data_IF_278672221175
#
_entry.id   IF_278672221175
#
_cell.length_a   1.000
_cell.length_b   1.000
_cell.length_c   1.000
_cell.angle_alpha   90.00
_cell.angle_beta   90.00
_cell.angle_gamma   90.00
#
_symmetry.space_group_name_H-M   'P 1'
#
loop_
_entity.id
_entity.type
_entity.pdbx_description
1 polymer ?
#
# COMPACT_ATOMS: atom_id res chain seq x y z
N UNK A 1 6.52 -4.89 62.56
CA UNK A 1 5.93 -4.04 61.30
C UNK A 1 6.83 -3.85 60.17
N UNK A 2 8.16 -4.13 59.97
CA UNK A 2 9.13 -4.11 59.31
C UNK A 2 9.41 -4.89 58.72
N UNK A 3 9.32 -6.12 58.44
CA UNK A 3 9.98 -7.25 57.13
C UNK A 3 9.01 -7.96 56.80
N UNK A 4 7.48 -7.19 56.65
CA UNK A 4 6.78 -8.00 55.59
C UNK A 4 6.31 -7.30 54.52
N UNK A 5 6.63 -5.91 54.65
CA UNK A 5 6.98 -4.68 53.25
C UNK A 5 7.92 -5.06 52.82
N UNK A 6 9.31 -5.47 53.28
CA UNK A 6 10.24 -5.72 52.00
C UNK A 6 10.18 -6.95 51.41
N UNK A 7 9.70 -8.25 51.97
CA UNK A 7 8.81 -9.33 51.11
C UNK A 7 8.09 -9.12 49.90
N UNK A 8 7.29 -7.91 50.16
CA UNK A 8 6.11 -7.81 49.39
C UNK A 8 6.93 -6.98 47.88
N UNK A 9 7.96 -6.31 48.21
CA UNK A 9 8.79 -5.24 47.17
C UNK A 9 10.11 -6.27 46.40
N UNK A 10 9.92 -7.34 47.44
CA UNK A 10 11.14 -8.17 46.90
C UNK A 10 10.42 -9.37 45.62
N UNK A 11 9.22 -9.81 45.87
CA UNK A 11 8.38 -10.03 45.12
C UNK A 11 8.10 -9.74 44.00
N UNK A 12 7.74 -8.33 43.96
CA UNK A 12 7.45 -7.43 42.64
C UNK A 12 8.71 -7.50 42.07
N UNK A 13 9.95 -7.04 42.11
CA UNK A 13 11.03 -7.05 41.77
C UNK A 13 11.06 -7.90 41.35
N UNK A 14 11.28 -9.04 41.51
CA UNK A 14 11.35 -10.58 40.83
C UNK A 14 10.56 -11.02 39.99
N UNK A 15 9.01 -11.03 40.16
CA UNK A 15 7.98 -10.65 39.12
C UNK A 15 8.02 -10.13 37.82
N UNK A 16 8.72 -8.83 37.98
CA UNK A 16 9.04 -7.65 37.23
C UNK A 16 10.36 -8.33 35.93
N UNK A 17 11.11 -8.74 37.16
CA UNK A 17 12.55 -8.81 36.04
C UNK A 17 12.38 -10.15 35.72
N UNK A 18 10.91 -11.42 35.45
CA UNK A 18 10.59 -12.34 34.41
C UNK A 18 10.17 -12.02 33.73
N UNK A 19 8.79 -10.92 34.25
CA UNK A 19 8.17 -10.46 32.48
C UNK A 19 9.20 -9.84 31.49
N UNK A 20 10.57 -9.48 31.89
CA UNK A 20 11.36 -8.85 30.80
C UNK A 20 12.34 -10.32 30.35
N UNK A 21 12.12 -11.23 30.63
CA UNK A 21 12.84 -11.96 29.71
C UNK A 21 12.18 -13.10 29.16
N UNK A 22 10.88 -12.51 29.58
CA UNK A 22 9.64 -13.64 28.41
C UNK A 22 10.12 -12.99 26.93
N UNK A 23 10.05 -11.76 27.33
CA UNK A 23 9.96 -10.92 25.90
C UNK A 23 10.86 -10.94 24.96
N UNK A 24 11.87 -12.22 24.65
CA UNK A 24 12.95 -12.52 23.90
C UNK A 24 12.94 -13.84 23.45
N UNK A 25 11.74 -14.91 24.11
CA UNK A 25 11.80 -15.84 23.66
C UNK A 25 10.42 -16.69 21.97
N UNK A 26 10.64 -15.03 21.31
CA UNK A 26 10.18 -15.65 19.78
C UNK A 26 10.72 -16.88 19.39
N UNK A 27 10.69 -18.08 19.45
CA UNK A 27 10.37 -18.69 18.76
C UNK A 27 9.58 -18.41 17.83
N UNK A 28 10.05 -17.46 17.04
CA UNK A 28 9.07 -17.20 15.81
C UNK A 28 10.01 -18.13 14.55
N UNK A 29 9.41 -19.49 14.20
CA UNK A 29 9.77 -19.66 13.03
C UNK A 29 10.32 -18.66 12.44
N UNK A 30 11.92 -18.74 12.00
CA UNK A 30 12.02 -18.26 11.06
C UNK A 30 11.46 -18.01 9.46
N UNK A 31 10.91 -16.95 9.18
CA UNK A 31 10.08 -16.60 8.15
C UNK A 31 10.79 -16.90 7.16
N UNK A 32 10.10 -18.39 6.82
CA UNK A 32 10.79 -19.08 5.69
C UNK A 32 10.98 -18.33 3.93
N UNK A 33 11.84 -17.23 4.18
CA UNK A 33 11.85 -16.94 3.04
C UNK A 33 12.65 -18.01 1.50
N UNK A 34 12.15 -18.71 1.87
CA UNK A 34 13.01 -19.82 1.52
C UNK A 34 11.79 -20.34 -0.08
N UNK A 35 10.60 -20.33 -0.17
CA UNK A 35 9.66 -20.13 -1.57
C UNK A 35 9.75 -18.47 -2.14
N UNK A 36 11.05 -17.91 -2.50
CA UNK A 36 10.60 -16.52 -3.42
C UNK A 36 10.21 -16.86 -4.61
N UNK A 37 8.48 -16.66 -5.29
CA UNK A 37 8.36 -16.83 -6.02
C UNK A 37 7.76 -15.37 -7.36
N UNK A 38 9.03 -15.27 -7.70
CA UNK A 38 9.23 -14.24 -8.49
C UNK A 38 7.91 -13.93 -9.29
N UNK A 39 7.93 -14.97 -9.88
CA UNK A 39 6.14 -15.06 -10.95
C UNK A 39 4.94 -14.21 -10.37
N UNK A 40 4.86 -14.95 -8.74
CA UNK A 40 3.53 -14.76 -7.70
C UNK A 40 3.57 -13.15 -7.71
N UNK A 41 5.19 -12.93 -7.47
CA UNK A 41 5.39 -11.44 -6.73
C UNK A 41 5.13 -10.12 -8.12
N UNK A 42 5.13 -11.06 -9.35
CA UNK A 42 5.10 -9.89 -10.76
C UNK A 42 3.85 -10.15 -11.01
N UNK A 43 2.74 -11.04 -10.40
CA UNK A 43 1.38 -11.08 -10.88
C UNK A 43 0.49 -9.85 -9.70
N UNK A 44 1.36 -10.09 -8.36
CA UNK A 44 0.97 -9.31 -7.82
C UNK A 44 0.73 -7.40 -7.82
N UNK A 45 2.52 -7.49 -7.74
CA UNK A 45 2.57 -6.03 -8.72
C UNK A 45 1.51 -5.57 -9.65
N UNK A 46 1.48 -6.35 -10.96
CA UNK A 46 0.61 -6.14 -12.00
C UNK A 46 -0.61 -5.80 -11.42
N UNK A 47 -1.50 -6.24 -10.27
CA UNK A 47 -2.50 -6.29 -9.55
C UNK A 47 -2.38 -4.97 -8.98
N UNK A 48 -1.65 -4.69 -8.40
CA UNK A 48 -1.87 -3.83 -7.42
C UNK A 48 -2.17 -2.50 -8.43
N UNK A 49 -1.41 -2.27 -9.36
CA UNK A 49 -1.09 -1.27 -10.36
C UNK A 49 -2.09 -1.20 -11.33
N UNK A 50 -2.42 -1.97 -11.61
CA UNK A 50 -3.97 -2.22 -12.50
C UNK A 50 -5.18 -1.46 -11.23
N UNK A 51 -5.45 -1.80 -10.43
CA UNK A 51 -6.06 -1.36 -9.23
C UNK A 51 -5.96 0.14 -8.98
N UNK A 52 -4.45 0.81 -9.17
CA UNK A 52 -4.02 2.23 -9.18
C UNK A 52 -4.62 2.77 -9.53
N UNK A 53 -4.62 2.65 -11.58
CA UNK A 53 -5.11 2.98 -12.30
C UNK A 53 -6.18 3.19 -12.87
N UNK A 54 -7.19 2.12 -12.10
CA UNK A 54 -8.64 2.74 -12.34
C UNK A 54 -8.84 3.34 -11.34
N UNK A 55 -8.67 3.92 -10.20
CA UNK A 55 -8.84 4.67 -8.76
C UNK A 55 -8.29 5.99 -9.76
N UNK A 56 -7.38 6.03 -10.44
CA UNK A 56 -6.95 7.21 -11.27
C UNK A 56 -7.78 7.66 -11.76
N UNK A 57 -8.31 6.47 -13.26
CA UNK A 57 -9.72 6.97 -14.10
C UNK A 57 -10.86 7.27 -13.22
N UNK A 58 -11.37 6.76 -12.11
CA UNK A 58 -12.16 7.36 -11.31
C UNK A 58 -11.82 8.51 -10.68
N UNK A 59 -11.06 9.17 -10.68
CA UNK A 59 -10.74 10.28 -10.00
C UNK A 59 -11.01 11.41 -11.31
N UNK A 60 -10.42 11.03 -12.38
CA UNK A 60 -10.63 11.62 -14.00
C UNK A 60 -11.98 11.58 -14.07
N UNK A 61 -12.96 10.85 -13.87
CA UNK A 61 -14.25 10.83 -14.12
C UNK A 61 -15.18 11.75 -13.12
N UNK A 62 -14.54 11.77 -12.13
CA UNK A 62 -15.15 12.63 -10.82
C UNK A 62 -14.72 13.92 -10.99
N UNK A 63 -13.78 14.58 -11.42
CA UNK A 63 -13.17 15.81 -11.66
C UNK A 63 -13.78 16.27 -13.27
N UNK A 64 -14.06 15.42 -14.28
CA UNK A 64 -14.52 15.77 -15.41
C UNK A 64 -16.21 15.95 -15.10
N UNK A 65 -16.86 15.81 -14.31
CA UNK A 65 -18.11 16.06 -13.67
C UNK A 65 -18.08 17.52 -13.24
N UNK A 66 -17.32 17.43 -12.06
CA UNK A 66 -17.08 18.59 -11.62
C UNK A 66 -16.68 20.04 -12.38
N UNK A 67 -15.55 19.64 -13.50
CA UNK A 67 -15.82 20.93 -14.41
C UNK A 67 -16.60 21.16 -14.95
N UNK A 68 -17.57 20.85 -15.51
CA UNK A 68 -18.51 20.95 -15.81
C UNK A 68 -19.71 21.80 -15.01
N UNK A 69 -20.20 21.38 -13.48
CA UNK A 69 -20.57 22.49 -12.82
C UNK A 69 -19.84 22.91 -12.41
N UNK A 70 -18.07 24.05 -13.01
CA UNK A 70 -17.80 25.24 -12.47
C UNK A 70 -17.58 25.49 -13.63
N UNK A 71 -17.82 25.17 -15.13
CA UNK A 71 -17.91 25.55 -16.20
C UNK A 71 -19.59 26.76 -16.45
N UNK A 72 -20.34 26.19 -15.63
CA UNK A 72 -22.15 26.79 -15.32
C UNK A 72 -22.01 27.40 -14.31
N UNK A 73 -20.92 27.45 -13.32
CA UNK A 73 -20.73 28.23 -12.27
C UNK A 73 -19.96 30.17 -12.21
N UNK A 74 -19.27 29.82 -12.87
CA UNK A 74 -18.29 30.61 -13.40
C UNK A 74 -17.79 30.73 -14.37
N UNK A 75 -18.28 30.21 -15.81
CA UNK A 75 -17.93 29.93 -17.35
C UNK A 75 -16.51 29.16 -17.83
N UNK A 76 -16.59 28.81 -19.08
CA UNK A 76 -15.72 27.82 -19.27
C UNK A 76 -14.19 28.39 -19.52
N UNK A 77 -14.29 29.73 -18.93
CA UNK A 77 -13.42 30.34 -19.46
C UNK A 77 -12.17 30.65 -17.88
N UNK A 78 -12.92 30.16 -16.94
CA UNK A 78 -12.79 30.57 -15.22
C UNK A 78 -11.40 29.72 -15.30
N UNK A 79 -10.45 29.88 -14.23
CA UNK A 79 -9.38 29.10 -13.72
C UNK A 79 -9.86 27.89 -12.93
N UNK A 80 -11.07 28.05 -12.53
CA UNK A 80 -11.81 26.73 -11.92
C UNK A 80 -11.68 25.18 -12.74
N UNK A 81 -12.52 26.04 -14.18
CA UNK A 81 -12.43 24.66 -15.08
C UNK A 81 -11.20 24.72 -16.04
N UNK A 82 -10.66 25.52 -16.31
CA UNK A 82 -9.21 25.07 -16.96
C UNK A 82 -8.28 24.03 -15.67
N UNK A 83 -8.06 24.30 -14.56
CA UNK A 83 -7.37 23.67 -13.39
C UNK A 83 -7.64 22.27 -13.31
N UNK A 84 -9.62 22.36 -13.70
CA UNK A 84 -9.92 20.82 -13.71
C UNK A 84 -9.39 20.03 -14.57
N UNK A 85 -9.72 20.63 -15.70
CA UNK A 85 -9.00 20.05 -17.01
C UNK A 85 -7.92 19.32 -16.53
N UNK A 86 -6.68 19.97 -16.18
CA UNK A 86 -5.37 20.17 -16.48
C UNK A 86 -5.73 18.84 -15.11
N UNK A 87 -6.46 18.78 -14.24
CA UNK A 87 -5.90 17.65 -13.07
C UNK A 87 -6.71 16.52 -13.72
N UNK A 88 -8.02 16.37 -14.72
CA UNK A 88 -8.31 15.19 -15.16
C UNK A 88 -7.55 14.33 -16.29
N UNK A 89 -6.91 15.62 -17.35
CA UNK A 89 -5.62 14.91 -18.15
C UNK A 89 -4.48 14.54 -17.33
N UNK A 90 -3.86 14.68 -15.83
CA UNK A 90 -2.53 14.35 -15.07
C UNK A 90 -3.22 13.21 -14.71
N UNK A 91 -4.73 12.66 -14.34
CA UNK A 91 -4.69 11.65 -13.74
C UNK A 91 -5.56 10.74 -14.94
N UNK A 92 -5.54 10.89 -16.07
CA UNK A 92 -5.40 10.22 -17.38
C UNK A 92 -4.29 9.61 -17.38
N UNK A 93 -3.11 10.24 -17.60
CA UNK A 93 -1.91 9.66 -18.09
C UNK A 93 -1.40 9.46 -16.74
N UNK A 94 -1.70 9.36 -15.62
CA UNK A 94 -1.32 8.63 -14.31
C UNK A 94 -1.88 7.09 -14.41
N UNK A 95 -3.34 7.03 -15.27
CA UNK A 95 -3.97 5.58 -15.11
C UNK A 95 -2.92 4.98 -16.21
N UNK A 96 -2.42 5.85 -17.42
CA UNK A 96 -1.65 4.91 -18.59
C UNK A 96 -0.56 4.59 -17.89
N UNK A 97 0.11 5.53 -16.99
CA UNK A 97 2.01 4.84 -16.75
C UNK A 97 0.96 3.90 -15.51
N UNK A 98 0.26 3.42 -14.98
CA UNK A 98 0.30 2.29 -14.19
C UNK A 98 -0.28 0.78 -14.94
N UNK A 99 -1.09 1.47 -15.95
CA UNK A 99 -1.34 0.43 -16.57
C UNK A 99 -0.29 -0.13 -17.82
N UNK A 100 0.79 0.86 -17.76
CA UNK A 100 1.73 0.50 -19.05
C UNK A 100 2.87 -0.57 -18.24
N UNK A 101 3.03 0.06 -16.73
CA UNK A 101 3.80 -0.83 -15.55
C UNK A 101 3.18 -2.15 -15.74
N UNK A 102 2.10 -2.22 -14.95
CA UNK A 102 1.64 -3.37 -14.96
C UNK A 102 1.43 -4.65 -16.09
N UNK A 103 1.47 -3.64 -16.97
CA UNK A 103 1.73 -4.72 -18.46
C UNK A 103 3.06 -5.51 -18.19
N UNK A 104 4.21 -4.62 -18.54
CA UNK A 104 5.34 -4.86 -18.24
C UNK A 104 5.54 -6.18 -16.80
N UNK A 105 5.09 -6.06 -15.98
CA UNK A 105 5.48 -6.83 -14.89
C UNK A 105 4.69 -7.88 -15.29
N UNK A 106 2.97 -8.07 -15.66
CA UNK A 106 2.53 -9.53 -16.17
C UNK A 106 3.32 -10.06 -16.97
N UNK A 107 3.65 -9.37 -18.38
CA UNK A 107 4.66 -10.06 -19.17
C UNK A 107 5.91 -10.44 -18.67
N UNK A 108 6.53 -9.87 -17.69
CA UNK A 108 7.55 -10.83 -16.94
C UNK A 108 7.49 -12.23 -15.67
N UNK A 109 5.91 -12.25 -15.46
CA UNK A 109 5.36 -13.36 -14.76
C UNK A 109 5.21 -14.19 -16.07
N UNK A 110 4.99 -13.78 -16.96
CA UNK A 110 4.76 -14.78 -18.01
C UNK A 110 5.88 -15.58 -18.86
N UNK A 111 6.92 -14.33 -19.02
CA UNK A 111 8.29 -14.76 -19.32
C UNK A 111 9.11 -15.96 -18.36
N UNK A 112 8.65 -16.08 -17.27
CA UNK A 112 9.72 -16.37 -16.15
C UNK A 112 8.98 -18.09 -16.25
N UNK A 113 7.72 -17.88 -15.85
CA UNK A 113 6.90 -19.26 -16.15
C UNK A 113 6.97 -19.93 -17.64
N UNK A 114 7.34 -19.41 -18.66
CA UNK A 114 8.20 -20.48 -19.33
C UNK A 114 9.50 -21.24 -19.61
N UNK A 115 10.48 -20.54 -18.64
CA UNK A 115 11.57 -21.04 -18.27
C UNK A 115 12.29 -21.96 -17.87
N UNK A 116 11.25 -23.01 -16.56
CA UNK A 116 11.31 -23.71 -15.74
C UNK A 116 10.41 -25.44 -16.03
N UNK A 117 11.27 -26.30 -17.04
CA UNK A 117 10.16 -27.54 -17.00
C UNK A 117 10.14 -28.25 -15.44
#
# INVERSE_FOLDING_TARGET
MRFWKAVEVSLLMVAGQCLLLVGCRTTGTELELTAYDLAQDQQKIAGFLGQEAERFRQKARELTHRAAVYEHLFGKDSDWVTGTQLLVESYEAAAQDRERTAETHRQAAQGHGFFFP
#
